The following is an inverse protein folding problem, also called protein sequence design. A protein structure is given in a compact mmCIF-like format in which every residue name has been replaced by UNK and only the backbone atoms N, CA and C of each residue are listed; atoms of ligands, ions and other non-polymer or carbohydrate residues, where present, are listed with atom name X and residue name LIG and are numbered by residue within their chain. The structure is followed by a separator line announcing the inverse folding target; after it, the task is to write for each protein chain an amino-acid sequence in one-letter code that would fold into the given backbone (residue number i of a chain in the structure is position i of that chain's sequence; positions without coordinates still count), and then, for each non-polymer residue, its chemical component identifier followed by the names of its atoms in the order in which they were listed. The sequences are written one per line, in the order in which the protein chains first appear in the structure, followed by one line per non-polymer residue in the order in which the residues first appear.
data_IF_747782052846
#
_entry.id   IF_747782052846
#
_cell.length_a   1.000
_cell.length_b   1.000
_cell.length_c   1.000
_cell.angle_alpha   90.00
_cell.angle_beta   90.00
_cell.angle_gamma   90.00
#
_symmetry.space_group_name_H-M   'P 1'
#
loop_
_entity.id
_entity.type
_entity.pdbx_description
1 polymer ?
#
# COMPACT_ATOMS: atom_id res chain seq x y z
N UNK A 1 -44.99 11.16 30.33
CA UNK A 1 -45.44 9.56 30.16
C UNK A 1 -44.36 9.77 29.18
N UNK A 2 -42.67 9.39 29.30
CA UNK A 2 -42.03 8.88 27.55
C UNK A 2 -42.45 7.70 27.65
N UNK A 3 -42.71 6.80 27.21
CA UNK A 3 -43.22 6.11 26.66
C UNK A 3 -42.00 4.99 26.40
N UNK A 4 -41.45 3.80 27.37
CA UNK A 4 -40.51 2.78 27.54
C UNK A 4 -40.37 2.29 25.91
N UNK A 5 -38.72 3.27 25.15
CA UNK A 5 -38.40 2.81 23.74
C UNK A 5 -38.68 1.40 23.79
N UNK A 6 -39.34 0.51 22.96
CA UNK A 6 -39.17 -0.94 23.03
C UNK A 6 -38.28 -1.02 22.40
N UNK A 7 -37.75 -2.38 23.21
CA UNK A 7 -36.25 -2.70 23.30
C UNK A 7 -35.88 -3.15 21.65
N UNK A 8 -35.13 -2.56 20.51
CA UNK A 8 -34.94 -3.03 19.33
C UNK A 8 -33.58 -4.06 19.65
N UNK A 9 -34.06 -5.48 19.32
CA UNK A 9 -33.41 -6.93 19.42
C UNK A 9 -32.74 -6.74 18.41
N UNK A 10 -30.92 -6.50 17.88
CA UNK A 10 -30.67 -7.04 17.01
C UNK A 10 -29.97 -8.14 16.89
N UNK A 11 -30.46 -8.52 15.68
CA UNK A 11 -30.21 -10.23 15.12
C UNK A 11 -29.26 -10.51 15.73
N UNK A 12 -28.49 -11.67 15.30
CA UNK A 12 -26.86 -11.98 15.72
C UNK A 12 -26.07 -11.93 14.57
N UNK A 13 -26.48 -12.10 13.63
CA UNK A 13 -25.88 -10.98 11.83
C UNK A 13 -25.82 -10.18 12.63
N UNK A 14 -26.71 -9.12 12.84
CA UNK A 14 -26.08 -7.31 12.69
C UNK A 14 -25.18 -7.31 13.98
N UNK A 15 -25.31 -7.90 14.69
CA UNK A 15 -24.14 -7.96 16.61
C UNK A 15 -22.84 -8.48 15.91
N UNK A 16 -22.08 -9.49 15.02
CA UNK A 16 -21.68 -10.12 14.25
C UNK A 16 -20.93 -9.09 13.39
N UNK A 17 -21.14 -8.26 12.89
CA UNK A 17 -21.44 -7.60 11.42
C UNK A 17 -20.70 -5.97 12.35
N UNK A 18 -21.45 -5.69 13.49
CA UNK A 18 -20.57 -4.51 14.07
C UNK A 18 -19.87 -5.02 14.83
N UNK A 19 -19.48 -5.76 15.43
CA UNK A 19 -18.11 -6.82 16.21
C UNK A 19 -17.22 -6.66 15.31
N UNK A 20 -17.37 -7.04 13.97
CA UNK A 20 -16.27 -7.03 13.46
C UNK A 20 -15.89 -5.79 12.57
N UNK A 21 -16.74 -4.99 12.05
CA UNK A 21 -16.54 -3.72 11.36
C UNK A 21 -15.50 -2.62 12.96
N UNK A 22 -16.06 -3.13 14.46
CA UNK A 22 -15.61 -2.37 15.22
C UNK A 22 -13.90 -3.27 15.74
N UNK A 23 -13.38 -4.09 14.96
CA UNK A 23 -12.84 -5.09 15.48
C UNK A 23 -11.43 -4.85 14.80
N UNK A 24 -12.07 -5.13 13.31
CA UNK A 24 -11.32 -5.68 11.66
C UNK A 24 -10.62 -4.02 11.44
N UNK A 25 -9.35 -3.88 11.38
CA UNK A 25 -8.73 -2.45 10.53
C UNK A 25 -9.12 -2.73 9.45
N UNK A 26 -10.08 -2.13 9.02
CA UNK A 26 -10.48 -1.86 7.31
C UNK A 26 -9.52 -0.94 6.42
N UNK A 27 -7.90 -0.90 6.75
CA UNK A 27 -7.13 -0.57 5.66
C UNK A 27 -6.91 0.94 5.79
N UNK A 28 -7.69 1.69 7.03
CA UNK A 28 -7.51 2.66 7.13
C UNK A 28 -6.42 3.22 7.66
N UNK A 29 -6.43 4.64 7.84
CA UNK A 29 -5.13 5.43 8.94
C UNK A 29 -3.99 4.92 8.82
N UNK A 30 -3.24 5.11 9.75
CA UNK A 30 -1.53 4.52 9.58
C UNK A 30 -1.01 3.51 8.39
N UNK A 31 -1.94 2.58 8.76
CA UNK A 31 -1.37 1.09 8.11
C UNK A 31 -1.76 1.56 6.10
N UNK A 32 -3.00 2.20 6.24
CA UNK A 32 -3.55 2.52 4.77
C UNK A 32 -2.50 4.03 3.84
N UNK A 33 -2.17 4.56 4.97
CA UNK A 33 -1.45 5.48 4.59
C UNK A 33 0.10 5.04 4.03
N UNK A 34 0.75 3.93 4.48
CA UNK A 34 1.87 3.47 4.16
C UNK A 34 1.61 2.35 2.65
N UNK A 35 0.45 1.95 2.74
CA UNK A 35 -0.05 1.27 1.64
C UNK A 35 -0.01 2.49 0.69
N UNK A 36 -0.82 3.38 0.69
CA UNK A 36 -0.47 4.40 -0.16
C UNK A 36 0.56 5.28 -0.39
N UNK A 37 1.68 5.20 0.31
CA UNK A 37 2.92 5.62 -0.17
C UNK A 37 3.97 4.40 -0.41
N UNK A 38 3.17 3.25 -0.67
CA UNK A 38 4.40 2.23 -1.13
C UNK A 38 5.37 1.42 -0.19
N UNK A 39 4.90 1.75 0.74
CA UNK A 39 5.47 1.42 1.98
C UNK A 39 7.08 1.95 2.55
N UNK A 40 7.76 1.62 2.56
CA UNK A 40 9.36 1.79 2.70
C UNK A 40 10.16 1.95 1.49
N UNK A 41 9.94 1.07 0.58
CA UNK A 41 10.45 0.98 -1.13
C UNK A 41 9.74 2.04 -1.64
N UNK A 42 8.52 2.59 -1.83
CA UNK A 42 7.85 3.42 -2.62
C UNK A 42 6.67 2.61 -3.68
N UNK A 43 6.45 3.25 -4.67
CA UNK A 43 6.35 2.50 -5.52
C UNK A 43 6.98 2.13 -6.93
N UNK A 44 8.00 2.80 -6.91
CA UNK A 44 8.85 2.88 -8.02
C UNK A 44 10.13 2.38 -7.51
N UNK A 45 11.29 1.34 -8.00
CA UNK A 45 11.98 0.52 -8.07
C UNK A 45 13.24 1.17 -7.91
N UNK A 46 13.44 2.31 -8.70
CA UNK A 46 14.53 3.39 -8.78
C UNK A 46 13.93 4.94 -8.28
N UNK A 47 15.49 5.64 -7.62
CA UNK A 47 15.37 6.84 -7.21
C UNK A 47 16.25 7.79 -7.62
N UNK A 48 16.42 8.96 -8.23
CA UNK A 48 17.61 9.66 -8.47
C UNK A 48 17.78 10.83 -7.62
N UNK A 49 19.44 10.16 -7.77
CA UNK A 49 19.95 10.80 -6.90
C UNK A 49 20.08 12.37 -6.74
N UNK A 50 20.32 12.95 -7.55
CA UNK A 50 20.24 14.60 -8.20
C UNK A 50 18.66 15.22 -7.74
N UNK A 51 17.54 14.98 -8.00
CA UNK A 51 16.78 15.50 -7.87
C UNK A 51 15.42 14.43 -7.00
N UNK A 52 15.96 13.36 -7.06
CA UNK A 52 14.62 12.62 -6.22
C UNK A 52 13.59 11.97 -6.68
N UNK A 53 13.57 12.07 -8.24
CA UNK A 53 12.73 11.57 -8.82
C UNK A 53 12.22 9.88 -9.14
N UNK A 54 11.51 9.51 -8.48
CA UNK A 54 11.39 8.04 -8.86
C UNK A 54 11.11 7.59 -10.25
N UNK A 55 11.21 6.23 -11.00
CA UNK A 55 11.49 5.80 -12.36
C UNK A 55 11.19 4.21 -11.72
N UNK A 56 10.29 3.73 -12.39
CA UNK A 56 9.85 1.99 -12.71
C UNK A 56 11.11 1.21 -13.11
N UNK A 57 11.97 1.96 -13.61
CA UNK A 57 12.57 0.82 -14.42
C UNK A 57 14.35 1.84 -14.83
N UNK A 58 15.28 1.24 -15.00
CA UNK A 58 16.56 1.84 -15.63
C UNK A 58 16.59 2.63 -16.49
N UNK A 59 15.21 2.01 -17.56
CA UNK A 59 15.63 2.68 -18.82
C UNK A 59 14.74 4.22 -18.92
N UNK A 60 13.69 4.43 -18.36
CA UNK A 60 13.15 5.69 -17.91
C UNK A 60 14.08 6.33 -16.97
N UNK A 61 14.69 5.48 -16.25
CA UNK A 61 15.64 6.83 -15.32
C UNK A 61 16.91 7.09 -16.72
N UNK A 62 17.22 6.41 -17.19
CA UNK A 62 18.09 7.13 -18.28
C UNK A 62 17.87 8.12 -18.84
N UNK A 63 16.57 7.67 -19.49
CA UNK A 63 15.74 8.96 -20.36
C UNK A 63 15.74 10.20 -19.75
N UNK A 64 15.31 10.17 -18.05
CA UNK A 64 14.89 11.27 -17.35
C UNK A 64 16.67 11.53 -16.98
N UNK A 65 17.48 11.03 -16.83
CA UNK A 65 18.99 11.70 -16.53
C UNK A 65 19.21 12.30 -17.93
N UNK A 66 19.15 11.55 -18.72
CA UNK A 66 19.97 12.40 -20.32
C UNK A 66 18.79 13.58 -20.63
N UNK A 67 17.11 13.74 -20.18
CA UNK A 67 16.89 15.10 -20.36
C UNK A 67 16.90 16.27 -19.08
N UNK A 68 17.36 15.77 -18.40
CA UNK A 68 17.14 16.97 -16.73
C UNK A 68 18.86 16.69 -15.72
N UNK A 69 19.37 16.29 -16.17
CA UNK A 69 21.07 15.87 -15.59
C UNK A 69 22.03 16.22 -17.04
N UNK A 70 21.88 16.79 -18.00
CA UNK A 70 23.10 17.35 -19.19
C UNK A 70 24.41 17.29 -18.58
N UNK A 71 24.49 17.96 -17.38
CA UNK A 71 25.82 18.27 -16.80
C UNK A 71 26.72 16.98 -16.07
N UNK A 72 25.86 15.52 -15.92
CA UNK A 72 26.20 15.03 -15.25
C UNK A 72 26.18 13.37 -15.60
N UNK A 73 26.77 12.14 -15.90
CA UNK A 73 26.98 10.87 -15.71
C UNK A 73 26.09 10.25 -15.55
N UNK A 74 25.76 9.20 -16.56
CA UNK A 74 24.79 8.01 -15.81
C UNK A 74 25.29 7.41 -15.33
N UNK A 75 25.40 6.68 -14.30
CA UNK A 75 25.96 5.76 -13.76
C UNK A 75 24.91 4.90 -13.21
N UNK A 76 25.04 3.15 -13.96
CA UNK A 76 23.66 2.43 -13.75
C UNK A 76 23.96 1.69 -12.58
N UNK A 77 25.15 1.60 -12.17
CA UNK A 77 25.63 0.87 -10.80
C UNK A 77 25.43 2.06 -9.53
N UNK A 78 25.10 2.92 -9.57
CA UNK A 78 24.89 3.98 -8.80
C UNK A 78 23.36 4.15 -8.23
N UNK A 79 22.28 3.63 -9.03
CA UNK A 79 20.93 2.76 -8.85
C UNK A 79 20.85 1.49 -8.29
N UNK A 80 20.30 1.49 -7.03
CA UNK A 80 20.01 0.69 -5.85
C UNK A 80 18.27 0.54 -6.23
N UNK A 81 17.99 -0.94 -6.27
CA UNK A 81 16.77 -1.37 -6.38
C UNK A 81 16.26 -1.30 -4.95
N UNK A 82 15.20 -0.56 -4.90
CA UNK A 82 14.94 -0.24 -3.29
C UNK A 82 13.63 -1.24 -3.00
N UNK A 83 13.01 -2.04 -4.20
CA UNK A 83 12.18 -3.24 -4.37
C UNK A 83 13.15 -4.37 -3.51
N UNK A 84 14.22 -4.34 -3.91
CA UNK A 84 15.32 -5.90 -3.64
C UNK A 84 15.51 -5.76 -2.07
N UNK A 85 16.23 -4.13 -1.70
CA UNK A 85 16.33 -3.57 -0.95
C UNK A 85 15.37 -3.79 0.70
N UNK A 86 14.14 -4.10 0.26
CA UNK A 86 13.24 -3.27 1.47
C UNK A 86 12.00 -4.22 0.94
N UNK A 87 11.97 -5.09 0.51
CA UNK A 87 11.13 -6.42 0.10
C UNK A 87 10.12 -6.16 -0.59
N UNK A 88 10.05 -5.14 -1.63
CA UNK A 88 9.28 -4.88 -2.46
C UNK A 88 7.92 -3.51 -2.06
N UNK A 89 6.76 -3.68 -2.55
CA UNK A 89 5.44 -2.78 -2.38
C UNK A 89 5.23 -3.24 -1.30
N UNK A 90 4.11 -2.47 -0.37
CA UNK A 90 3.42 -2.83 0.50
C UNK A 90 2.28 -4.37 -0.03
N UNK A 91 2.04 -5.05 0.31
CA UNK A 91 0.79 -6.08 -0.04
C UNK A 91 -0.42 -5.56 0.74
N UNK A 92 -0.62 -3.97 0.67
CA UNK A 92 -1.71 -3.98 1.16
C UNK A 92 -3.55 -3.90 0.36
N UNK A 93 -4.13 -3.17 0.97
CA UNK A 93 -5.90 -3.26 0.45
C UNK A 93 -5.53 -2.68 -1.30
N UNK A 94 -4.75 -1.63 -1.69
CA UNK A 94 -4.83 -1.44 -2.83
C UNK A 94 -4.13 -2.43 -3.59
N UNK A 95 -3.48 -3.33 -3.53
CA UNK A 95 -3.15 -4.32 -4.04
C UNK A 95 -3.93 -5.58 -4.19
N UNK A 96 -4.66 -5.69 -3.49
CA UNK A 96 -5.59 -6.90 -2.75
C UNK A 96 -7.46 -6.84 -3.49
N UNK A 97 -6.98 -5.69 -3.99
CA UNK A 97 -8.55 -5.67 -4.55
C UNK A 97 -8.99 -6.14 -6.08
N UNK A 98 -8.18 -6.95 -6.13
CA UNK A 98 -7.76 -7.63 -7.79
C UNK A 98 -7.20 -9.36 -7.14
N UNK A 99 -6.98 -9.51 -6.00
CA UNK A 99 -6.54 -10.64 -5.56
C UNK A 99 -7.37 -11.65 -4.81
N UNK A 100 -7.90 -12.57 -5.51
CA UNK A 100 -9.35 -13.17 -5.21
C UNK A 100 -8.47 -13.86 -3.33
N UNK A 101 -9.61 -13.76 -2.40
CA UNK A 101 -9.35 -14.58 -1.45
C UNK A 101 -9.32 -15.21 -1.31
N UNK A 102 -7.54 -15.61 -0.97
CA UNK A 102 -7.32 -17.38 -1.06
C UNK A 102 -7.63 -17.86 0.11
N UNK A 103 -8.31 -19.05 -0.90
CA UNK A 103 -9.11 -19.99 0.25
C UNK A 103 -8.31 -20.78 1.48
N UNK A 104 -7.48 -20.66 1.53
CA UNK A 104 -6.50 -21.66 1.69
C UNK A 104 -6.66 -21.15 3.44
N UNK A 105 -6.48 -20.16 4.11
CA UNK A 105 -6.22 -19.92 5.76
C UNK A 105 -7.86 -20.03 6.52
N UNK A 106 -8.68 -21.01 6.20
CA UNK A 106 -9.60 -21.52 7.26
C UNK A 106 -9.43 -22.87 6.73
N UNK A 107 -8.71 -23.43 8.06
CA UNK A 107 -8.56 -24.25 9.33
C UNK A 107 -7.50 -23.96 10.47
N UNK A 108 -7.59 -23.55 11.43
CA UNK A 108 -7.65 -23.95 12.95
C UNK A 108 -8.52 -23.24 13.55
#
# INVERSE_FOLDING_TARGET
MGGKAKPTKHTAGETARKNHLATTNMGGGSAGLADRKGGVAGHSKFICKVCMAQAPDLKSMRIHFESRHPNETFNENDFEDLHEKYGGTTRGVAVHGSLKKDKSKKKE
#
